data_IF_928042066232
#
_entry.id   IF_928042066232
#
_cell.length_a   1.000
_cell.length_b   1.000
_cell.length_c   1.000
_cell.angle_alpha   90.00
_cell.angle_beta   90.00
_cell.angle_gamma   90.00
#
_symmetry.space_group_name_H-M   'P 1'
#
loop_
_entity.id
_entity.type
_entity.pdbx_description
1 polymer ?
#
# COMPACT_ATOMS: atom_id res chain seq x y z
N UNK A 1 -22.65 13.09 15.57
CA UNK A 1 -21.51 12.41 14.80
C UNK A 1 -20.71 12.86 15.75
N UNK A 2 -19.55 11.84 16.40
CA UNK A 2 -18.08 11.94 17.01
C UNK A 2 -17.32 12.75 16.16
N UNK A 3 -16.64 13.89 15.72
CA UNK A 3 -15.51 14.15 14.97
C UNK A 3 -14.68 13.17 14.68
N UNK A 4 -14.32 13.12 13.75
CA UNK A 4 -13.19 12.00 13.11
C UNK A 4 -11.39 12.51 12.80
N UNK A 5 -11.48 13.95 12.95
CA UNK A 5 -10.12 14.41 12.79
C UNK A 5 -10.14 15.50 13.59
N UNK A 6 -9.02 16.22 14.27
CA UNK A 6 -8.63 17.55 14.70
C UNK A 6 -8.14 18.48 13.48
N UNK A 7 -9.30 19.77 13.33
CA UNK A 7 -8.85 21.04 12.29
C UNK A 7 -7.59 21.41 12.81
N UNK A 8 -6.79 21.29 11.08
CA UNK A 8 -5.60 21.33 11.19
C UNK A 8 -5.24 23.43 11.01
N UNK A 9 -5.73 23.93 12.46
CA UNK A 9 -5.58 25.39 12.28
C UNK A 9 -4.38 25.82 13.23
N UNK A 10 -3.39 24.78 13.31
CA UNK A 10 -2.46 24.59 14.17
C UNK A 10 -1.16 25.81 13.15
N UNK A 11 -0.93 27.05 13.96
CA UNK A 11 0.48 27.77 13.02
C UNK A 11 1.61 26.49 13.02
N UNK A 12 2.43 27.01 11.67
CA UNK A 12 3.70 26.54 11.09
C UNK A 12 4.59 26.31 12.15
N UNK A 13 5.17 25.05 12.69
CA UNK A 13 5.85 25.01 13.59
C UNK A 13 7.10 24.55 13.23
N UNK A 14 8.08 25.03 13.75
CA UNK A 14 9.89 24.54 13.65
C UNK A 14 9.91 22.97 14.30
N UNK A 15 10.90 22.25 13.39
CA UNK A 15 10.99 21.18 14.57
C UNK A 15 12.15 21.33 15.40
N UNK A 16 12.11 20.98 16.76
CA UNK A 16 12.89 20.88 17.81
C UNK A 16 14.04 20.53 17.87
N UNK A 17 14.55 19.38 16.88
CA UNK A 17 15.33 18.89 17.11
C UNK A 17 15.76 18.26 15.54
N UNK A 18 16.86 18.36 15.07
CA UNK A 18 17.50 17.77 13.60
C UNK A 18 16.54 16.69 13.30
N UNK A 19 15.83 16.28 11.89
CA UNK A 19 15.38 15.28 11.41
C UNK A 19 15.77 13.97 11.28
N UNK A 20 17.36 13.98 11.45
CA UNK A 20 18.10 12.82 11.45
C UNK A 20 18.02 12.56 13.04
N UNK A 21 18.42 12.87 13.98
CA UNK A 21 18.07 12.90 15.08
C UNK A 21 16.86 12.18 15.66
N UNK A 22 15.71 12.71 15.10
CA UNK A 22 14.56 12.49 15.54
C UNK A 22 14.35 11.55 14.63
N UNK A 23 14.46 11.18 13.48
CA UNK A 23 14.47 9.24 12.84
C UNK A 23 15.16 8.76 13.62
N UNK A 24 16.71 8.65 14.09
CA UNK A 24 17.36 8.14 15.14
C UNK A 24 17.05 7.19 16.28
N UNK A 25 16.35 8.46 17.15
CA UNK A 25 14.93 8.52 18.06
C UNK A 25 14.35 7.89 18.46
N UNK A 26 13.82 7.92 16.95
CA UNK A 26 12.52 6.54 16.33
C UNK A 26 12.38 5.41 16.41
N UNK A 27 13.89 5.20 15.72
CA UNK A 27 14.13 3.89 15.34
C UNK A 27 14.81 2.78 16.30
N UNK A 28 15.40 3.98 17.65
CA UNK A 28 15.71 3.05 18.81
C UNK A 28 14.62 3.03 19.44
N UNK A 29 13.23 3.69 19.51
CA UNK A 29 11.86 3.43 20.05
C UNK A 29 11.43 2.08 19.46
N UNK A 30 11.67 1.90 17.91
CA UNK A 30 10.95 0.77 17.47
C UNK A 30 11.90 -0.48 17.82
N UNK A 31 13.18 -0.31 17.94
CA UNK A 31 13.95 -1.67 18.36
C UNK A 31 13.69 -2.00 20.09
N UNK A 32 13.45 -0.87 20.62
CA UNK A 32 13.09 -0.98 21.99
C UNK A 32 11.98 -1.72 22.39
N UNK A 33 10.86 -1.39 21.66
CA UNK A 33 9.52 -1.79 21.92
C UNK A 33 8.80 -2.96 21.48
N UNK A 34 10.22 -2.90 20.25
CA UNK A 34 9.72 -4.21 19.45
C UNK A 34 11.10 -4.91 18.87
N UNK A 35 11.76 -5.29 19.67
CA UNK A 35 12.90 -6.06 19.55
C UNK A 35 12.87 -7.48 18.42
N UNK A 36 13.97 -7.79 17.89
CA UNK A 36 13.89 -8.99 17.33
C UNK A 36 13.69 -10.23 18.64
N UNK A 37 13.14 -10.77 17.86
CA UNK A 37 12.73 -12.03 18.61
C UNK A 37 13.10 -13.60 18.22
N UNK A 38 13.63 -14.56 19.26
CA UNK A 38 14.38 -15.88 18.89
C UNK A 38 12.81 -17.01 17.89
N UNK A 39 11.97 -16.76 18.73
CA UNK A 39 10.23 -17.06 18.22
C UNK A 39 9.27 -15.86 18.27
N UNK A 40 8.25 -16.13 16.86
CA UNK A 40 7.28 -15.36 16.35
C UNK A 40 6.48 -16.39 16.80
N UNK A 41 5.57 -15.96 17.71
CA UNK A 41 4.10 -16.50 17.70
C UNK A 41 2.85 -15.79 17.04
N UNK A 42 2.13 -16.44 16.22
CA UNK A 42 1.09 -15.72 15.49
C UNK A 42 0.63 -14.51 15.22
N UNK A 43 0.73 -14.04 16.79
CA UNK A 43 0.23 -12.08 16.59
C UNK A 43 0.97 -11.42 16.10
N UNK A 44 2.55 -12.16 15.93
CA UNK A 44 3.82 -11.44 15.50
C UNK A 44 3.53 -11.96 13.84
N UNK A 45 2.95 -12.75 12.89
CA UNK A 45 3.00 -13.31 11.86
C UNK A 45 1.94 -12.19 10.82
N UNK A 46 1.82 -11.42 10.76
CA UNK A 46 1.50 -10.41 9.74
C UNK A 46 1.64 -9.81 8.48
N UNK A 47 2.96 -10.30 7.96
CA UNK A 47 3.50 -10.16 6.29
C UNK A 47 4.01 -8.51 7.04
N UNK A 48 4.12 -7.48 5.77
CA UNK A 48 4.46 -6.58 5.86
C UNK A 48 3.22 -5.72 6.36
N UNK A 49 2.34 -6.06 6.99
CA UNK A 49 1.03 -5.14 6.63
C UNK A 49 0.70 -4.76 8.24
N UNK A 50 0.77 -5.95 9.28
CA UNK A 50 0.97 -5.69 11.06
C UNK A 50 2.43 -6.86 11.78
N UNK A 51 3.50 -7.23 10.70
CA UNK A 51 4.52 -8.24 11.30
C UNK A 51 5.61 -7.88 11.43
N UNK A 52 6.16 -8.43 12.12
CA UNK A 52 7.76 -8.27 12.55
C UNK A 52 8.51 -8.38 10.97
N UNK A 53 7.74 -8.99 10.21
CA UNK A 53 8.31 -8.92 7.82
C UNK A 53 8.55 -7.83 8.07
N UNK A 54 7.43 -6.63 8.50
CA UNK A 54 6.94 -5.77 7.96
C UNK A 54 8.52 -4.61 8.58
N UNK A 55 9.12 -5.03 9.92
CA UNK A 55 10.31 -4.30 10.46
C UNK A 55 11.34 -4.42 10.32
N UNK A 56 11.02 -5.84 9.49
CA UNK A 56 12.77 -6.55 8.83
C UNK A 56 12.48 -4.95 7.39
N UNK A 57 11.50 -5.57 6.85
CA UNK A 57 11.47 -4.31 5.24
C UNK A 57 11.75 -2.70 5.50
N UNK A 58 11.02 -2.36 6.63
CA UNK A 58 11.75 -0.84 7.21
C UNK A 58 12.69 -1.14 7.10
N UNK A 59 14.00 -1.66 7.95
CA UNK A 59 15.11 -1.64 8.42
C UNK A 59 16.17 -1.78 6.32
N UNK A 60 15.32 -2.67 6.16
CA UNK A 60 16.12 -2.71 4.69
C UNK A 60 15.38 -1.61 3.98
N UNK A 61 14.91 -0.99 3.53
CA UNK A 61 14.70 0.02 2.74
C UNK A 61 15.22 1.13 3.45
N UNK A 62 15.53 1.38 4.62
CA UNK A 62 16.34 2.66 5.61
C UNK A 62 17.73 2.30 5.12
N UNK A 63 18.37 1.19 5.23
CA UNK A 63 19.63 0.50 4.83
C UNK A 63 20.18 1.43 3.66
N UNK A 64 19.13 1.44 2.15
CA UNK A 64 20.03 2.15 1.19
C UNK A 64 19.44 3.86 1.48
N UNK A 65 18.63 4.22 2.27
CA UNK A 65 18.70 5.77 1.71
C UNK A 65 19.47 6.43 2.93
N UNK A 66 20.15 5.76 4.50
CA UNK A 66 20.50 6.17 5.29
C UNK A 66 22.15 5.35 5.67
N UNK A 67 23.18 5.11 4.31
CA UNK A 67 23.61 3.71 4.57
C UNK A 67 24.79 4.25 5.88
N UNK A 68 24.78 5.35 6.50
CA UNK A 68 25.78 5.48 7.48
C UNK A 68 24.95 5.69 8.94
N UNK A 69 23.56 5.56 8.99
CA UNK A 69 23.36 5.45 10.29
C UNK A 69 22.98 4.20 10.94
N UNK A 70 23.14 4.22 12.35
CA UNK A 70 23.84 3.51 13.04
C UNK A 70 22.21 3.20 14.01
N UNK A 71 21.88 2.12 14.28
CA UNK A 71 20.94 2.13 15.91
C UNK A 71 21.72 1.14 16.92
N UNK A 72 21.72 1.50 18.25
CA UNK A 72 22.82 0.81 18.83
C UNK A 72 23.73 0.31 18.65
N UNK A 73 24.62 1.16 17.77
CA UNK A 73 26.10 0.74 16.98
C UNK A 73 26.12 -0.12 16.26
N UNK A 74 24.70 -0.94 15.79
CA UNK A 74 24.51 -1.44 14.61
C UNK A 74 24.21 -0.68 13.08
N UNK A 75 24.73 -1.42 11.92
CA UNK A 75 24.17 -0.57 10.77
C UNK A 75 22.01 -1.37 10.58
N UNK A 76 21.81 -0.49 9.89
CA UNK A 76 20.76 -1.08 9.24
C UNK A 76 20.25 -2.39 8.47
N UNK A 77 20.97 -2.45 7.77
CA UNK A 77 20.79 -3.80 7.42
C UNK A 77 21.38 -5.18 8.22
N UNK A 78 21.76 -4.86 9.24
CA UNK A 78 21.79 -5.81 10.36
C UNK A 78 20.61 -5.82 10.69
N UNK A 79 19.75 -4.42 11.20
CA UNK A 79 18.94 -4.94 11.57
C UNK A 79 17.85 -5.80 11.56
N UNK A 80 17.61 -5.35 9.96
CA UNK A 80 17.01 -5.88 9.05
C UNK A 80 17.28 -7.63 8.56
N UNK A 81 18.31 -8.18 8.88
CA UNK A 81 18.81 -9.50 9.04
C UNK A 81 17.89 -10.04 10.39
N UNK A 82 18.25 -9.68 11.50
CA UNK A 82 18.17 -9.88 12.81
C UNK A 82 16.26 -9.78 13.27
N UNK A 83 15.62 -9.39 12.29
CA UNK A 83 14.26 -9.18 12.32
C UNK A 83 14.23 -10.54 11.50
N UNK A 84 14.80 -11.39 11.10
CA UNK A 84 14.15 -12.14 9.90
C UNK A 84 14.73 -13.59 10.64
N UNK A 85 15.62 -13.73 11.46
CA UNK A 85 16.69 -14.88 11.93
C UNK A 85 15.63 -15.49 13.09
N UNK A 86 14.84 -14.98 14.29
CA UNK A 86 13.66 -15.83 14.88
C UNK A 86 12.68 -17.03 14.31
N UNK A 87 12.34 -18.23 14.86
CA UNK A 87 12.25 -19.03 14.36
C UNK A 87 10.54 -18.50 14.27
N UNK A 88 9.64 -18.88 13.28
CA UNK A 88 8.24 -18.44 12.33
C UNK A 88 7.55 -20.02 12.61
N UNK A 89 8.18 -21.67 12.79
CA UNK A 89 7.36 -22.57 12.41
C UNK A 89 7.64 -22.81 11.02
N UNK A 90 6.45 -23.51 10.83
CA UNK A 90 6.43 -23.86 9.24
C UNK A 90 5.23 -22.88 8.83
N UNK A 91 5.27 -22.15 7.88
CA UNK A 91 4.96 -21.02 7.37
C UNK A 91 4.08 -21.91 6.11
N UNK A 92 2.41 -21.31 6.01
CA UNK A 92 2.12 -21.70 4.79
C UNK A 92 1.23 -20.47 4.53
N UNK A 93 0.52 -20.72 3.17
CA UNK A 93 0.31 -19.87 2.48
C UNK A 93 -1.21 -19.70 2.59
N UNK A 94 -1.80 -19.17 3.67
CA UNK A 94 -3.48 -19.01 4.19
C UNK A 94 -4.45 -18.88 3.00
N UNK A 95 -5.20 -19.38 2.81
CA UNK A 95 -6.48 -19.88 2.34
C UNK A 95 -7.11 -17.97 1.78
N UNK A 96 -7.36 -17.52 0.85
CA UNK A 96 -7.27 -15.65 0.65
C UNK A 96 -6.48 -14.71 1.11
N UNK A 97 -5.25 -15.33 1.92
CA UNK A 97 -4.30 -14.59 1.69
C UNK A 97 -2.73 -14.75 1.27
N UNK A 98 -2.71 -13.52 0.08
CA UNK A 98 -1.44 -13.82 -0.92
C UNK A 98 -1.08 -12.78 -1.25
N UNK A 99 -1.78 -11.20 -0.32
CA UNK A 99 -0.93 -10.27 -0.34
C UNK A 99 0.16 -9.82 0.59
N UNK A 100 0.29 -8.43 0.81
CA UNK A 100 1.25 -7.81 1.59
C UNK A 100 0.66 -8.26 3.18
N UNK A 101 0.12 -8.41 3.66
CA UNK A 101 -0.40 -9.21 5.05
C UNK A 101 -0.09 -10.60 5.37
N UNK A 102 0.21 -11.59 3.79
CA UNK A 102 0.78 -12.66 3.81
C UNK A 102 1.85 -13.08 4.45
N UNK A 103 1.89 -13.55 5.88
CA UNK A 103 3.50 -13.50 6.55
C UNK A 103 3.79 -14.75 5.44
N UNK A 104 3.68 -16.01 5.03
CA UNK A 104 4.64 -16.64 4.18
C UNK A 104 5.18 -15.65 2.85
N UNK A 105 4.53 -15.13 2.21
CA UNK A 105 5.12 -14.62 0.97
C UNK A 105 5.75 -13.55 0.95
N UNK A 106 5.50 -13.08 2.13
CA UNK A 106 6.23 -11.51 2.47
C UNK A 106 7.50 -11.65 2.92
N UNK A 107 7.57 -12.74 4.08
CA UNK A 107 9.11 -13.34 4.91
C UNK A 107 10.03 -13.92 3.66
N UNK A 108 9.00 -14.08 2.69
CA UNK A 108 10.10 -15.30 1.52
C UNK A 108 10.37 -14.27 0.76
N UNK A 109 10.00 -13.37 0.27
CA UNK A 109 10.15 -12.25 -0.74
C UNK A 109 11.22 -11.10 0.15
N UNK A 110 10.96 -10.97 1.23
CA UNK A 110 11.83 -9.90 1.98
C UNK A 110 13.34 -10.92 2.35
N UNK A 111 13.16 -11.85 2.88
CA UNK A 111 14.51 -12.97 2.80
C UNK A 111 15.02 -12.99 1.79
N UNK A 112 14.83 -12.76 0.52
CA UNK A 112 15.18 -13.60 -0.90
C UNK A 112 15.67 -12.03 -1.27
N UNK A 113 15.13 -10.91 -0.75
CA UNK A 113 15.67 -9.15 -0.76
C UNK A 113 16.97 -8.84 -0.08
N UNK A 114 17.28 -9.34 0.88
CA UNK A 114 18.07 -9.56 2.24
C UNK A 114 18.87 -10.00 1.86
N UNK A 115 18.90 -11.87 1.48
CA UNK A 115 20.09 -12.57 1.77
C UNK A 115 20.79 -12.66 -0.15
N UNK A 116 19.68 -12.24 -0.57
CA UNK A 116 20.01 -12.24 -2.50
C UNK A 116 20.60 -13.49 -2.77
N UNK A 117 19.96 -14.67 -2.24
CA UNK A 117 20.25 -16.49 -2.39
C UNK A 117 18.98 -16.70 -3.35
N UNK A 118 19.51 -17.59 -3.71
CA UNK A 118 18.63 -18.19 -5.00
C UNK A 118 18.08 -19.06 -4.55
N UNK A 119 18.08 -19.84 -3.72
CA UNK A 119 16.98 -21.28 -3.16
C UNK A 119 16.21 -19.93 -1.87
N UNK A 120 16.67 -18.81 -2.06
CA UNK A 120 15.25 -18.30 -1.36
C UNK A 120 14.00 -17.45 -2.18
N UNK A 121 15.18 -16.89 -3.65
CA UNK A 121 13.93 -16.66 -4.67
C UNK A 121 13.22 -17.38 -4.71
N UNK A 122 13.62 -18.79 -4.82
CA UNK A 122 13.43 -20.34 -5.40
C UNK A 122 11.79 -20.47 -4.91
N UNK A 123 11.70 -20.26 -3.43
CA UNK A 123 11.08 -20.61 -2.47
C UNK A 123 9.89 -19.74 -2.76
N UNK A 124 10.12 -18.37 -2.72
CA UNK A 124 9.29 -17.00 -2.79
C UNK A 124 8.40 -17.61 -4.02
N UNK A 125 8.85 -17.62 -5.18
CA UNK A 125 8.76 -17.78 -6.81
C UNK A 125 7.93 -19.35 -6.96
N UNK A 126 8.08 -19.98 -6.28
CA UNK A 126 7.17 -21.83 -6.26
C UNK A 126 5.93 -21.36 -5.41
N UNK A 127 5.56 -20.55 -4.85
CA UNK A 127 3.67 -20.12 -4.59
C UNK A 127 3.52 -19.58 -5.53
N UNK A 128 3.75 -18.91 -6.83
CA UNK A 128 3.15 -18.56 -7.84
C UNK A 128 2.31 -19.29 -8.51
N UNK A 129 2.46 -20.77 -9.04
CA UNK A 129 1.65 -21.37 -9.28
C UNK A 129 0.21 -21.53 -8.86
N UNK A 130 0.06 -22.07 -7.15
CA UNK A 130 -1.42 -21.34 -6.43
C UNK A 130 -1.33 -20.30 -6.45
N UNK A 131 -1.12 -19.36 -6.46
CA UNK A 131 -1.90 -17.84 -7.04
C UNK A 131 -2.61 -17.74 -8.29
N UNK A 132 -1.58 -18.48 -9.51
CA UNK A 132 -2.37 -18.64 -10.52
C UNK A 132 -3.23 -19.66 -11.08
N UNK A 133 -3.42 -20.90 -10.06
CA UNK A 133 -4.42 -22.00 -10.39
C UNK A 133 -3.78 -22.57 -11.21
N UNK A 134 -4.35 -23.84 -11.75
CA UNK A 134 -5.85 -23.32 -12.78
C UNK A 134 -7.22 -23.65 -11.56
N UNK A 135 -8.53 -22.97 -11.62
CA UNK A 135 -9.04 -23.15 -10.71
C UNK A 135 -10.32 -22.86 -11.71
N UNK A 136 -11.06 -24.12 -11.40
CA UNK A 136 -12.16 -24.21 -11.95
C UNK A 136 -13.62 -23.69 -11.57
N UNK A 137 -13.48 -22.81 -10.39
CA UNK A 137 -15.20 -22.34 -10.26
C UNK A 137 -13.98 -20.80 -9.15
N UNK A 138 -15.19 -20.04 -8.97
CA UNK A 138 -15.10 -18.91 -7.80
C UNK A 138 -14.60 -19.55 -6.46
N UNK A 139 -15.52 -20.48 -5.85
CA UNK A 139 -15.43 -21.15 -4.84
C UNK A 139 -14.15 -21.71 -4.86
N UNK A 140 -13.19 -22.23 -5.63
CA UNK A 140 -11.63 -23.03 -5.45
C UNK A 140 -11.00 -21.65 -5.24
N UNK A 141 -10.98 -20.57 -6.38
CA UNK A 141 -10.12 -19.21 -6.48
C UNK A 141 -10.40 -18.72 -5.06
N UNK A 142 -10.16 -18.68 -4.20
CA UNK A 142 -10.25 -18.12 -2.65
C UNK A 142 -9.53 -16.68 -2.43
N UNK A 143 -8.43 -16.76 -3.41
CA UNK A 143 -7.56 -15.25 -3.58
C UNK A 143 -8.24 -14.17 -4.19
N UNK A 144 -8.22 -12.82 -2.76
CA UNK A 144 -8.54 -11.48 -3.80
C UNK A 144 -7.59 -10.99 -5.11
N UNK A 145 -8.35 -9.85 -5.46
CA UNK A 145 -7.41 -9.43 -6.37
C UNK A 145 -6.71 -7.86 -5.55
N UNK A 146 -6.87 -7.79 -4.53
CA UNK A 146 -6.46 -6.59 -3.47
C UNK A 146 -5.32 -6.58 -2.99
N UNK A 147 -5.17 -5.17 -2.28
CA UNK A 147 -3.48 -4.80 -1.76
C UNK A 147 -2.71 -5.96 -0.72
N UNK A 148 -3.60 -5.85 0.35
CA UNK A 148 -3.53 -6.68 1.73
C UNK A 148 -3.59 -8.29 2.11
N UNK A 149 -4.65 -8.53 0.96
CA UNK A 149 -4.62 -10.37 1.30
C UNK A 149 -4.20 -10.93 -0.33
N UNK A 150 -4.82 -9.69 -1.57
CA UNK A 150 -4.84 -10.51 -2.68
C UNK A 150 -3.45 -10.43 -3.69
N UNK A 151 -3.65 -10.83 -5.03
CA UNK A 151 -2.52 -11.07 -5.98
C UNK A 151 -1.56 -9.54 -6.49
N UNK A 152 -2.85 -8.51 -5.85
CA UNK A 152 -2.15 -7.03 -5.99
C UNK A 152 -0.98 -6.83 -5.14
N UNK A 153 -1.29 -7.34 -4.02
CA UNK A 153 -0.26 -7.21 -2.92
C UNK A 153 1.32 -8.66 -3.34
N UNK A 154 0.94 -9.31 -4.14
CA UNK A 154 1.70 -10.60 -4.63
C UNK A 154 2.48 -9.64 -5.80
N UNK A 155 1.86 -9.02 -6.68
CA UNK A 155 3.10 -7.65 -7.42
C UNK A 155 3.67 -7.14 -7.05
N UNK A 156 3.24 -6.40 -6.22
CA UNK A 156 3.90 -5.28 -4.93
C UNK A 156 5.42 -6.27 -4.67
N UNK A 157 5.35 -7.81 -3.96
CA UNK A 157 6.43 -8.18 -3.27
C UNK A 157 7.07 -8.80 -4.97
N UNK A 158 6.83 -9.07 -5.81
CA UNK A 158 7.47 -9.71 -6.73
C UNK A 158 8.22 -8.46 -7.60
N UNK A 159 7.57 -7.38 -7.65
CA UNK A 159 8.39 -5.95 -8.35
C UNK A 159 9.70 -5.21 -6.63
N UNK A 160 8.95 -5.74 -5.84
CA UNK A 160 10.02 -5.70 -4.62
C UNK A 160 11.49 -6.18 -5.08
N UNK A 161 11.26 -7.31 -5.13
CA UNK A 161 11.97 -8.69 -5.33
C UNK A 161 12.88 -8.19 -6.28
N UNK A 162 12.36 -7.81 -7.70
CA UNK A 162 13.14 -7.17 -8.93
C UNK A 162 14.23 -6.23 -8.68
N UNK A 163 13.35 -5.62 -7.80
CA UNK A 163 14.12 -4.28 -7.37
C UNK A 163 15.52 -4.28 -6.44
N UNK A 164 15.71 -5.42 -5.03
CA UNK A 164 16.84 -5.34 -4.33
C UNK A 164 17.42 -6.57 -4.98
N UNK A 165 16.76 -7.56 -5.72
CA UNK A 165 17.58 -8.61 -6.49
C UNK A 165 17.71 -8.71 -8.05
N UNK A 166 18.16 -7.97 -9.08
CA UNK A 166 18.12 -7.35 -10.19
C UNK A 166 18.63 -8.76 -11.52
N UNK A 167 18.93 -9.46 -10.94
CA UNK A 167 19.48 -11.01 -11.60
C UNK A 167 18.10 -11.80 -11.52
N UNK A 168 17.21 -11.11 -10.77
CA UNK A 168 15.89 -12.16 -10.96
C UNK A 168 15.33 -11.35 -12.11
N UNK A 169 15.23 -10.69 -12.77
CA UNK A 169 14.40 -10.36 -13.79
C UNK A 169 13.98 -10.95 -14.58
N UNK A 170 14.71 -12.08 -14.99
CA UNK A 170 13.98 -12.99 -16.33
C UNK A 170 13.01 -14.27 -15.91
N UNK A 171 13.47 -14.31 -13.73
CA UNK A 171 12.41 -15.27 -13.61
C UNK A 171 11.46 -14.67 -12.64
N UNK A 172 11.11 -13.16 -12.56
CA UNK A 172 9.92 -12.75 -12.07
C UNK A 172 9.14 -12.07 -13.17
N UNK A 173 9.73 -12.27 -14.28
CA UNK A 173 8.63 -11.61 -15.56
C UNK A 173 6.95 -12.30 -16.09
N UNK A 174 7.93 -13.50 -16.04
CA UNK A 174 6.43 -14.29 -15.88
C UNK A 174 5.69 -14.65 -15.12
N UNK A 175 5.73 -14.84 -14.21
CA UNK A 175 5.06 -14.54 -12.81
C UNK A 175 4.08 -13.38 -12.60
N UNK A 176 5.20 -12.13 -12.86
CA UNK A 176 4.25 -10.71 -12.95
C UNK A 176 2.79 -10.56 -14.26
N UNK A 177 3.49 -11.12 -15.47
CA UNK A 177 2.38 -10.75 -16.35
C UNK A 177 1.16 -12.19 -16.16
N UNK A 178 1.82 -13.17 -15.96
CA UNK A 178 0.36 -14.07 -15.41
C UNK A 178 -0.43 -13.66 -14.47
N UNK A 179 0.11 -12.91 -13.16
CA UNK A 179 -0.51 -12.23 -12.25
C UNK A 179 -1.53 -11.22 -12.82
N UNK A 180 -0.87 -10.50 -13.98
CA UNK A 180 -1.45 -9.00 -14.11
C UNK A 180 -2.69 -9.74 -14.91
N UNK A 181 -2.11 -10.77 -15.88
CA UNK A 181 -3.45 -11.00 -16.51
C UNK A 181 -4.59 -11.58 -15.88
N UNK A 182 -4.07 -12.63 -14.59
CA UNK A 182 -5.13 -13.15 -13.67
C UNK A 182 -6.23 -11.71 -13.35
N UNK A 183 -5.72 -11.23 -12.87
CA UNK A 183 -6.32 -9.90 -11.93
C UNK A 183 -7.19 -8.99 -13.18
N UNK A 184 -6.50 -8.92 -14.19
CA UNK A 184 -7.52 -8.15 -15.40
C UNK A 184 -8.72 -9.40 -15.78
N UNK A 185 -8.62 -10.61 -15.76
CA UNK A 185 -9.50 -11.24 -15.66
C UNK A 185 -10.46 -11.42 -14.96
N UNK A 186 -10.30 -11.53 -13.37
CA UNK A 186 -10.91 -11.46 -12.32
C UNK A 186 -12.38 -10.27 -12.93
N UNK A 187 -13.56 -11.06 -12.25
CA UNK A 187 -14.92 -10.88 -12.08
C UNK A 187 -16.13 -11.27 -11.38
N UNK A 188 -15.96 -10.45 -10.18
CA UNK A 188 -16.04 -10.80 -9.05
C UNK A 188 -17.93 -10.84 -8.67
N UNK A 189 -18.44 -10.08 -9.68
CA UNK A 189 -19.52 -9.19 -9.65
C UNK A 189 -20.35 -9.63 -10.50
N UNK A 190 -20.13 -10.75 -11.84
CA UNK A 190 -20.44 -10.51 -13.23
C UNK A 190 -20.47 -9.51 -14.15
N UNK A 191 -19.49 -8.58 -13.71
CA UNK A 191 -19.59 -7.14 -14.26
C UNK A 191 -18.35 -6.16 -14.33
N UNK A 192 -17.25 -7.56 -14.36
CA UNK A 192 -16.09 -7.35 -14.11
C UNK A 192 -15.48 -6.31 -13.45
N UNK A 193 -15.92 -6.43 -12.37
CA UNK A 193 -15.32 -5.07 -10.97
C UNK A 193 -14.66 -6.45 -10.02
N UNK A 194 -13.67 -6.08 -9.41
CA UNK A 194 -12.83 -6.52 -8.33
C UNK A 194 -13.39 -6.34 -6.90
N UNK A 195 -14.23 -7.48 -6.24
CA UNK A 195 -14.68 -7.10 -4.87
C UNK A 195 -13.93 -7.81 -4.23
N UNK A 196 -13.88 -6.98 -2.46
CA UNK A 196 -13.75 -8.20 -1.70
C UNK A 196 -14.62 -8.01 -0.65
N UNK A 197 -15.00 -8.99 0.09
CA UNK A 197 -16.04 -9.82 1.05
C UNK A 197 -17.07 -9.08 0.72
N UNK A 198 -17.38 -9.32 -0.83
CA UNK A 198 -18.72 -9.16 -1.55
C UNK A 198 -18.85 -7.46 -1.33
N UNK A 199 -18.27 -6.71 -1.41
CA UNK A 199 -18.00 -5.67 -1.81
C UNK A 199 -17.26 -4.97 -2.83
N UNK A 200 -17.28 -3.78 -4.20
CA UNK A 200 -16.50 -2.90 -4.73
C UNK A 200 -16.24 -1.73 -3.62
N UNK A 201 -14.58 -2.07 -3.54
CA UNK A 201 -13.73 -0.67 -2.98
C UNK A 201 -13.39 0.21 -3.55
N UNK A 202 -13.23 1.65 -3.31
CA UNK A 202 -12.22 2.34 -4.45
C UNK A 202 -11.05 2.39 -3.85
N UNK A 203 -10.48 2.53 -2.22
CA UNK A 203 -9.61 3.09 -1.84
C UNK A 203 -8.16 1.87 -2.16
N UNK A 204 -6.79 2.39 -1.59
CA UNK A 204 -5.91 2.07 -1.71
C UNK A 204 -5.41 0.44 -1.31
N UNK A 205 -6.10 0.31 -0.30
CA UNK A 205 -6.16 -1.22 0.52
C UNK A 205 -6.71 -1.83 -0.69
N UNK A 206 -8.25 -2.25 -0.08
CA UNK A 206 -9.45 -3.00 -0.51
C UNK A 206 -9.83 -2.69 -2.31
N UNK A 207 -9.46 -1.42 -2.55
CA UNK A 207 -10.24 -1.18 -4.08
C UNK A 207 -9.27 -1.01 -5.26
N UNK A 208 -10.48 -0.27 -5.95
CA UNK A 208 -10.03 -0.29 -7.59
C UNK A 208 -8.34 0.36 -8.00
N UNK A 209 -8.37 1.42 -7.26
CA UNK A 209 -7.50 1.98 -7.23
C UNK A 209 -6.17 1.61 -7.01
N UNK A 210 -5.78 0.56 -5.90
CA UNK A 210 -4.63 0.10 -5.00
C UNK A 210 -4.57 -0.83 -6.15
N UNK A 211 -5.75 -1.65 -6.88
CA UNK A 211 -5.49 -2.79 -7.83
C UNK A 211 -4.67 -2.11 -9.29
N UNK A 212 -5.03 -0.80 -9.54
CA UNK A 212 -4.74 -0.67 -11.16
C UNK A 212 -3.36 0.07 -10.84
N UNK A 213 -2.93 0.73 -9.31
CA UNK A 213 -1.91 0.84 -9.33
C UNK A 213 -0.54 0.03 -9.33
N UNK A 214 -1.23 -1.23 -8.67
CA UNK A 214 -0.25 -2.79 -9.04
C UNK A 214 0.05 -2.81 -10.24
N UNK A 215 -1.15 -2.99 -11.04
CA UNK A 215 -1.45 -3.78 -12.60
C UNK A 215 -0.34 -2.53 -13.34
N UNK A 216 -0.37 -1.51 -13.10
CA UNK A 216 0.09 -0.45 -14.49
C UNK A 216 1.75 -0.17 -13.49
N UNK A 217 2.01 -0.17 -12.16
CA UNK A 217 3.34 -0.01 -11.87
C UNK A 217 4.20 -1.30 -12.02
N UNK A 218 3.39 -2.78 -12.60
CA UNK A 218 4.11 -4.28 -12.97
C UNK A 218 3.89 -4.37 -14.22
N UNK A 219 2.82 -3.93 -15.46
CA UNK A 219 2.73 -3.87 -16.71
C UNK A 219 2.45 -2.92 -17.20
N UNK A 220 3.14 -1.64 -17.58
CA UNK A 220 2.71 -0.44 -18.05
C UNK A 220 2.02 -0.46 -19.75
N UNK A 221 2.33 -1.25 -20.14
CA UNK A 221 0.81 -1.53 -20.62
C UNK A 221 -0.30 -1.80 -21.07
N UNK A 222 -1.11 -2.43 -19.84
CA UNK A 222 -2.18 -2.11 -19.42
C UNK A 222 -2.60 -0.73 -19.33
N UNK A 223 -2.19 -0.12 -19.12
CA UNK A 223 -2.76 1.42 -18.80
C UNK A 223 -3.65 2.02 -19.76
N UNK A 224 -3.61 1.65 -21.37
CA UNK A 224 -4.32 2.03 -22.13
C UNK A 224 -6.06 1.27 -22.15
N UNK A 225 -6.08 0.26 -21.39
CA UNK A 225 -6.92 -0.76 -21.00
C UNK A 225 -7.81 -0.19 -19.86
N UNK A 226 -7.08 0.34 -18.72
CA UNK A 226 -7.40 1.00 -17.51
C UNK A 226 -8.04 2.21 -17.29
N UNK A 227 -7.45 3.20 -18.45
CA UNK A 227 -8.33 4.49 -18.86
C UNK A 227 -9.58 4.70 -18.31
N UNK A 228 -10.39 4.25 -19.04
CA UNK A 228 -12.39 4.13 -18.29
C UNK A 228 -11.98 4.01 -17.28
N UNK A 229 -11.18 2.78 -16.22
CA UNK A 229 -11.62 3.00 -15.17
C UNK A 229 -10.96 3.64 -14.20
N UNK A 230 -9.66 4.55 -14.33
CA UNK A 230 -9.11 6.12 -13.71
C UNK A 230 -10.14 6.87 -13.61
N UNK A 231 -10.43 6.51 -15.48
CA UNK A 231 -11.59 8.23 -15.52
C UNK A 231 -12.71 8.11 -14.26
N UNK A 232 -13.34 7.14 -14.25
CA UNK A 232 -14.54 6.76 -13.69
C UNK A 232 -14.44 6.90 -12.42
N UNK A 233 -13.31 6.61 -11.39
CA UNK A 233 -12.18 6.95 -10.38
C UNK A 233 -12.45 7.99 -9.88
N UNK A 234 -12.19 9.04 -11.28
CA UNK A 234 -11.89 10.76 -10.86
C UNK A 234 -13.01 11.37 -10.82
N UNK A 235 -14.03 10.81 -11.58
CA UNK A 235 -15.53 11.48 -11.54
C UNK A 235 -16.06 11.07 -9.73
N UNK A 236 -15.38 9.67 -9.60
CA UNK A 236 -15.98 9.71 -8.07
C UNK A 236 -15.50 10.93 -7.13
N UNK A 237 -14.94 11.65 -7.60
CA UNK A 237 -14.21 12.57 -6.59
C UNK A 237 -15.49 13.68 -5.92
N UNK A 238 -15.80 13.67 -4.68
CA UNK A 238 -16.47 14.93 -4.12
C UNK A 238 -15.98 16.10 -4.36
N UNK A 239 -16.75 17.17 -3.84
CA UNK A 239 -16.67 18.63 -4.61
C UNK A 239 -15.51 18.52 -3.14
N UNK A 240 -15.74 17.84 -1.89
CA UNK A 240 -15.01 18.64 -1.06
C UNK A 240 -13.43 17.88 -1.44
N UNK A 241 -13.40 16.86 -2.30
CA UNK A 241 -12.09 17.05 -2.65
C UNK A 241 -11.93 15.34 -1.99
N UNK A 242 -12.78 14.51 -1.49
CA UNK A 242 -12.46 13.20 -1.53
C UNK A 242 -13.01 12.29 -1.52
N UNK A 243 -12.83 10.96 -1.84
CA UNK A 243 -13.30 9.87 -2.48
C UNK A 243 -14.42 9.03 -1.17
N UNK A 244 -15.41 8.41 -2.01
CA UNK A 244 -16.00 7.23 -1.45
C UNK A 244 -15.14 6.28 -1.17
N UNK A 245 -15.59 5.54 0.32
CA UNK A 245 -14.75 4.23 0.16
C UNK A 245 -15.36 3.40 -0.59
N UNK A 246 -16.47 2.66 -1.05
CA UNK A 246 -16.84 1.67 -1.78
C UNK A 246 -18.03 2.06 -2.47
N UNK A 247 -18.44 1.10 -3.53
CA UNK A 247 -19.48 1.56 -4.23
C UNK A 247 -21.25 1.31 -3.52
N UNK A 248 -21.43 0.70 -2.37
CA UNK A 248 -21.95 0.84 -1.15
C UNK A 248 -22.55 1.71 -0.50
N UNK A 249 -21.27 2.27 0.04
CA UNK A 249 -21.43 4.22 0.68
C UNK A 249 -21.59 4.80 -0.22
N UNK A 250 -21.72 5.02 -1.52
CA UNK A 250 -21.69 5.95 -2.30
C UNK A 250 -23.75 5.41 -2.53
N UNK A 251 -23.92 4.64 -3.20
CA UNK A 251 -25.53 4.06 -2.86
C UNK A 251 -26.16 4.54 -2.06
N UNK A 252 -25.63 4.42 -0.98
CA UNK A 252 -26.89 4.49 0.56
C UNK A 252 -26.32 6.06 0.79
N UNK A 253 -25.90 7.17 -0.57
CA UNK A 253 -25.62 8.64 -0.29
C UNK A 253 -24.81 8.72 1.27
N UNK A 254 -23.58 7.51 1.79
CA UNK A 254 -23.12 8.43 3.02
C UNK A 254 -21.89 8.91 2.46
N UNK A 255 -21.90 10.22 2.90
CA UNK A 255 -20.56 10.68 2.54
C UNK A 255 -19.32 10.50 2.61
N UNK A 256 -18.68 10.92 1.96
CA UNK A 256 -16.67 10.80 1.57
C UNK A 256 -16.75 10.87 3.63
N UNK A 257 -16.51 10.35 4.54
CA UNK A 257 -16.12 10.63 5.80
C UNK A 257 -14.42 9.98 5.71
N UNK A 258 -14.15 9.00 5.67
CA UNK A 258 -12.85 8.73 5.81
C UNK A 258 -11.69 9.10 5.31
N UNK A 259 -10.65 9.91 5.80
CA UNK A 259 -9.26 10.93 5.43
C UNK A 259 -8.32 9.71 5.60
N UNK A 260 -8.05 8.83 4.96
CA UNK A 260 -6.66 7.63 5.16
C UNK A 260 -6.11 7.20 4.08
N UNK A 261 -5.15 6.57 4.32
CA UNK A 261 -4.96 5.39 2.99
C UNK A 261 -5.50 4.64 2.85
N UNK A 262 -5.84 3.57 3.63
CA UNK A 262 -6.88 2.78 3.31
C UNK A 262 -8.44 3.03 2.31
N UNK A 263 -8.76 4.30 3.06
CA UNK A 263 -10.21 4.68 2.38
C UNK A 263 -10.12 5.98 2.59
N UNK A 264 -10.25 6.37 1.07
CA UNK A 264 -10.20 8.10 0.90
C UNK A 264 -9.31 9.11 0.26
N UNK A 265 -9.09 10.43 0.14
CA UNK A 265 -8.42 10.70 -0.55
C UNK A 265 -6.34 10.73 -0.41
N UNK A 266 -6.17 10.44 0.80
CA UNK A 266 -4.91 9.93 1.33
C UNK A 266 -4.11 8.98 0.20
N UNK A 267 -5.09 7.70 0.24
CA UNK A 267 -5.09 6.46 -0.80
C UNK A 267 -4.88 7.19 -2.01
N UNK A 268 -5.79 7.75 -2.87
CA UNK A 268 -5.52 7.97 -4.13
C UNK A 268 -4.42 8.94 -4.52
N UNK A 269 -4.23 10.04 -3.60
CA UNK A 269 -3.14 10.77 -3.39
C UNK A 269 -1.91 10.18 -3.79
N UNK A 270 -1.88 9.12 -3.00
CA UNK A 270 -0.46 7.84 -3.69
C UNK A 270 -0.47 7.21 -5.35
N UNK A 271 -1.66 6.59 -5.26
CA UNK A 271 -2.05 5.88 -6.58
C UNK A 271 -1.88 6.93 -7.65
N UNK A 272 -2.56 7.85 -7.40
CA UNK A 272 -2.64 8.99 -8.76
C UNK A 272 -1.36 9.49 -9.12
N UNK A 273 -0.42 10.00 -7.88
CA UNK A 273 0.79 10.63 -8.27
C UNK A 273 1.81 9.45 -8.82
N UNK A 274 1.40 8.38 -8.70
CA UNK A 274 2.02 7.18 -9.08
C UNK A 274 1.85 6.72 -10.48
N UNK A 275 0.94 6.80 -11.18
CA UNK A 275 -0.30 6.45 -12.08
C UNK A 275 0.12 7.40 -13.16
N UNK A 276 0.32 9.03 -12.66
CA UNK A 276 0.26 10.31 -13.65
C UNK A 276 1.12 10.26 -14.76
N UNK A 277 2.24 9.40 -14.26
CA UNK A 277 3.10 9.20 -15.95
C UNK A 277 2.50 8.17 -17.05
N UNK A 278 1.63 7.51 -16.86
CA UNK A 278 0.79 6.11 -17.52
C UNK A 278 -0.38 6.45 -18.45
N UNK A 279 -0.77 7.82 -17.68
CA UNK A 279 -1.96 8.35 -18.11
C UNK A 279 -1.93 9.59 -18.95
N UNK A 280 -1.48 9.80 -19.95
CA UNK A 280 -0.96 11.15 -20.59
C UNK A 280 -2.53 12.13 -20.98
N UNK A 281 -3.44 11.33 -21.49
CA UNK A 281 -4.91 12.05 -21.54
C UNK A 281 -5.47 12.50 -20.32
N UNK A 282 -4.81 11.76 -19.66
CA UNK A 282 -5.44 12.27 -18.23
C UNK A 282 -5.13 13.05 -16.90
N UNK A 283 -3.40 13.69 -17.37
CA UNK A 283 -2.48 14.38 -16.44
C UNK A 283 -3.25 15.52 -15.56
N UNK A 284 -3.76 16.59 -16.89
CA UNK A 284 -4.75 17.26 -15.89
C UNK A 284 -5.46 17.25 -15.14
N UNK A 285 -6.71 16.07 -15.09
CA UNK A 285 -7.73 15.83 -14.46
C UNK A 285 -6.81 15.14 -13.32
N UNK A 286 -5.95 14.60 -13.12
CA UNK A 286 -5.27 13.75 -12.18
C UNK A 286 -4.81 14.89 -11.54
N UNK A 287 -4.16 15.66 -12.10
CA UNK A 287 -3.40 17.27 -11.11
C UNK A 287 -4.45 17.76 -10.37
N UNK A 288 -5.46 17.90 -10.94
CA UNK A 288 -6.97 18.96 -10.32
C UNK A 288 -7.58 18.09 -9.16
N UNK A 289 -7.21 16.23 -9.07
CA UNK A 289 -7.79 15.43 -8.27
C UNK A 289 -6.44 14.95 -7.16
N UNK A 290 -5.53 15.69 -7.78
CA UNK A 290 -4.10 15.38 -6.42
C UNK A 290 -4.61 16.67 -5.63
N UNK A 291 -4.69 18.07 -6.26
CA UNK A 291 -4.45 19.36 -5.33
C UNK A 291 -6.26 19.48 -4.34
N UNK A 292 -7.44 18.95 -4.56
CA UNK A 292 -8.29 18.74 -4.45
C UNK A 292 -8.07 17.44 -2.93
N UNK A 293 -6.99 16.67 -3.45
CA UNK A 293 -7.25 15.57 -2.41
C UNK A 293 -6.22 16.02 -1.20
N UNK A 294 -5.00 16.89 -1.41
CA UNK A 294 -4.30 17.53 -0.90
C UNK A 294 -4.50 18.66 0.18
N UNK A 295 -6.04 19.12 -0.62
CA UNK A 295 -6.41 20.00 0.03
C UNK A 295 -7.70 19.40 1.50
N UNK A 296 -8.42 18.52 0.89
CA UNK A 296 -8.76 17.91 2.34
C UNK A 296 -7.97 16.94 2.98
N UNK A 297 -6.93 16.54 2.67
CA UNK A 297 -6.03 15.89 3.68
C UNK A 297 -5.11 16.88 4.35
N UNK A 298 -5.26 17.71 3.95
CA UNK A 298 -4.69 18.68 4.76
C UNK A 298 -5.37 19.48 6.24
N UNK A 299 -6.41 19.64 5.31
CA UNK A 299 -7.60 20.57 6.87
C UNK A 299 -7.96 19.10 7.67
N UNK A 300 -8.23 17.81 7.06
CA UNK A 300 -9.18 16.67 8.23
C UNK A 300 -8.12 15.45 7.78
N UNK A 301 -7.10 15.76 7.49
CA UNK A 301 -6.18 14.50 7.72
C UNK A 301 -5.13 14.04 8.82
N UNK A 302 -5.44 14.94 9.88
CA UNK A 302 -4.70 14.56 11.54
C UNK A 302 -6.07 14.32 12.06
N UNK A 303 -6.24 12.71 12.15
CA UNK A 303 -7.02 11.91 12.47
C UNK A 303 -7.11 11.43 13.80
N UNK A 304 -8.27 11.58 14.64
CA UNK A 304 -8.55 11.31 15.97
C UNK A 304 -7.90 9.82 16.39
N UNK A 305 -7.77 8.54 15.76
CA UNK A 305 -7.17 7.56 15.37
C UNK A 305 -5.67 7.64 15.74
N UNK A 306 -5.42 6.75 16.93
CA UNK A 306 -3.75 6.38 16.81
C UNK A 306 -2.98 6.61 15.82
N UNK A 307 -1.54 7.76 15.87
CA UNK A 307 -0.52 7.78 14.72
C UNK A 307 -0.06 6.00 14.19
N UNK A 308 -0.29 6.34 12.85
CA UNK A 308 -0.27 5.18 12.01
C UNK A 308 0.07 5.19 10.44
N UNK A 309 0.63 4.51 9.76
CA UNK A 309 0.53 4.64 8.30
C UNK A 309 -1.06 4.11 7.16
N UNK A 310 -1.26 3.55 8.22
CA UNK A 310 -3.36 3.11 7.25
C UNK A 310 -4.16 3.94 7.03
N UNK A 311 -4.02 4.42 7.81
CA UNK A 311 -5.59 5.26 8.64
C UNK A 311 -5.15 6.18 9.98
N UNK A 312 -3.90 6.63 10.02
CA UNK A 312 -3.58 7.46 10.58
C UNK A 312 -2.41 8.98 10.23
N UNK A 313 -1.94 9.86 11.07
CA UNK A 313 -1.24 11.09 10.54
C UNK A 313 -0.31 10.59 9.97
N UNK A 314 0.89 9.40 10.31
CA UNK A 314 1.75 9.61 9.35
C UNK A 314 1.43 9.24 7.63
N UNK A 315 0.94 7.84 7.72
CA UNK A 315 -0.17 7.99 5.99
C UNK A 315 -0.61 8.82 5.59
N UNK A 316 -0.87 9.84 6.24
CA UNK A 316 -1.58 10.81 5.38
C UNK A 316 -1.03 11.93 5.26
N UNK A 317 -0.14 12.21 5.69
CA UNK A 317 1.39 12.99 5.30
C UNK A 317 2.29 12.86 4.38
N UNK A 318 1.93 11.70 4.06
CA UNK A 318 3.46 11.43 3.01
C UNK A 318 3.13 12.32 1.66
N UNK A 319 2.01 12.42 1.40
CA UNK A 319 1.58 13.37 0.15
C UNK A 319 0.68 14.55 0.39
N UNK A 320 1.21 15.14 1.19
CA UNK A 320 0.95 16.79 1.66
C UNK A 320 1.90 17.40 1.46
N UNK A 321 1.90 18.70 0.43
CA UNK A 321 3.51 19.28 0.31
C UNK A 321 3.44 20.45 1.42
N UNK A 322 4.82 20.67 1.73
CA UNK A 322 4.65 21.07 3.23
C UNK A 322 4.44 22.71 3.01
N UNK A 323 4.51 22.90 2.05
CA UNK A 323 3.80 24.65 1.62
C UNK A 323 2.52 24.51 1.01
N UNK A 324 1.23 24.00 1.92
CA UNK A 324 -0.03 24.20 0.99
C UNK A 324 -0.60 25.28 1.23
N UNK A 325 -1.27 25.87 0.46
CA UNK A 325 -2.23 27.07 0.57
C UNK A 325 -3.43 26.64 0.42
N UNK A 326 -4.13 26.02 1.14
CA UNK A 326 -5.94 25.86 1.02
C UNK A 326 -6.35 26.51 -0.07
N UNK A 327 -7.26 25.76 -0.75
CA UNK A 327 -7.85 26.36 -1.93
C UNK A 327 -9.05 26.88 -1.07
N UNK A 328 -9.88 28.54 -1.24
CA UNK A 328 -10.34 28.87 -0.68
C UNK A 328 -11.86 27.93 -0.84
N UNK A 329 -12.95 27.78 0.07
CA UNK A 329 -14.11 26.98 0.37
C UNK A 329 -15.39 28.01 -1.03
N UNK A 330 -14.85 27.77 -2.43
CA UNK A 330 -15.89 28.59 -3.17
C UNK A 330 -17.19 27.66 -3.19
N UNK A 331 -18.15 28.19 -2.15
CA UNK A 331 -19.54 27.85 -2.57
C UNK A 331 -20.02 29.25 -2.65
N UNK A 332 -20.48 29.67 -3.75
CA UNK A 332 -21.60 30.16 -4.27
C UNK A 332 -22.21 29.73 -5.35
N UNK A 333 -23.27 28.87 -4.81
CA UNK A 333 -24.57 28.52 -5.86
C UNK A 333 -25.24 29.87 -6.08
N UNK A 334 -24.82 30.94 -7.36
CA UNK A 334 -25.67 31.84 -8.21
C UNK A 334 -27.18 30.94 -8.80
N UNK A 335 -27.86 31.02 -8.25
CA UNK A 335 -29.64 30.91 -8.38
C UNK A 335 -29.74 31.02 -10.22
#
# INVERSE_FOLDING_TARGET
MTQRYISNNLPSQKLGSDPKELLTYALELVVRHTPPREVYHERHLGGLFTGYTGLAYLFLQLSELYPDLKISGQDLLSWAKRYLEGDRGKLVLEKGNCGISSEKLSFEAVRACITKEDDHLINFLSNMPILLGPYTSPQEDTFPSEMPYGRAGALYMLRMVKHWVPRSESLVESPIRRLTERIMTTDDDGRGNWEWHGKRYFGAAHGDIGIITQLVLSNPSLAPQLTRRVEKLLELQGPDGNWPSSLRSLKEGKGASLIQWCHGAPGFLYSLTSLRPYFPDLQDRIDVAIEKGQSITWRHGLLTKEPCLCHGIFGNALYVPPVFKPLPLSFTAMS
#
